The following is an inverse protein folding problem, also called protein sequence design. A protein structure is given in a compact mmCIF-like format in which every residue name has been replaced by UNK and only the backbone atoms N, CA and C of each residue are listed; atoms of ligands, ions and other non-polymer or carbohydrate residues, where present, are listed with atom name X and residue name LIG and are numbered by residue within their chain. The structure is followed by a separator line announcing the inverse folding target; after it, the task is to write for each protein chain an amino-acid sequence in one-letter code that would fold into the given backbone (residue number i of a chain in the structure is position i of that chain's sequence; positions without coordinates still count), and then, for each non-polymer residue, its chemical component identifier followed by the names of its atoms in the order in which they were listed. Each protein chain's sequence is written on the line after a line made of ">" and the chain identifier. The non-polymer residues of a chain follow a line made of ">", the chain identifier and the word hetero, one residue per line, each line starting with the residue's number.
data_IF_479558692496
#
_entry.id   IF_479558692496
#
_cell.length_a   1.000
_cell.length_b   1.000
_cell.length_c   1.000
_cell.angle_alpha   90.00
_cell.angle_beta   90.00
_cell.angle_gamma   90.00
#
_symmetry.space_group_name_H-M   'P 1'
#
loop_
_entity.id
_entity.type
_entity.pdbx_description
1 polymer ?
#
# COMPACT_ATOMS: atom_id res chain seq x y z
N UNK A 1 2.20 14.93 -13.46
CA UNK A 1 3.44 13.93 -11.87
C UNK A 1 4.51 13.41 -12.70
N UNK A 2 5.89 13.96 -13.07
CA UNK A 2 7.25 13.21 -13.66
C UNK A 2 7.79 11.80 -12.91
N UNK A 3 7.14 11.99 -11.37
CA UNK A 3 7.81 10.95 -10.82
C UNK A 3 6.63 9.22 -11.25
N UNK A 4 5.71 9.45 -11.66
CA UNK A 4 5.20 7.76 -12.25
C UNK A 4 5.40 7.58 -13.10
N UNK A 5 5.90 8.66 -14.40
CA UNK A 5 6.38 7.95 -15.77
C UNK A 5 8.08 7.87 -15.45
N UNK A 6 8.76 8.14 -14.69
CA UNK A 6 9.97 7.54 -14.21
C UNK A 6 9.57 6.42 -13.85
N UNK A 7 8.73 6.31 -12.70
CA UNK A 7 8.58 4.87 -12.31
C UNK A 7 8.34 3.58 -12.71
N UNK A 8 7.36 3.92 -14.07
CA UNK A 8 6.95 3.39 -15.37
C UNK A 8 8.21 2.53 -15.74
N UNK A 9 9.25 3.72 -16.57
CA UNK A 9 10.56 3.92 -17.46
C UNK A 9 11.22 2.77 -16.10
N UNK A 10 11.54 2.55 -15.00
CA UNK A 10 12.57 1.77 -13.76
C UNK A 10 11.65 0.50 -13.60
N UNK A 11 10.34 0.31 -13.87
CA UNK A 11 10.16 -1.28 -14.06
C UNK A 11 9.95 -2.00 -15.28
N UNK A 12 9.59 -1.29 -16.10
CA UNK A 12 10.27 -1.75 -17.83
C UNK A 12 10.85 -2.24 -17.96
N UNK A 13 12.19 -1.31 -17.53
CA UNK A 13 13.37 -1.68 -18.10
C UNK A 13 14.63 -2.12 -17.10
N UNK A 14 13.81 -2.25 -15.88
CA UNK A 14 14.93 -3.00 -15.04
C UNK A 14 14.14 -3.93 -13.89
N UNK A 15 13.01 -4.05 -14.28
CA UNK A 15 12.01 -4.75 -13.05
C UNK A 15 12.10 -5.06 -11.94
N UNK A 16 12.14 -3.66 -11.75
CA UNK A 16 12.42 -3.26 -9.95
C UNK A 16 10.95 -2.42 -10.05
N UNK A 17 10.52 -3.10 -8.64
CA UNK A 17 9.70 -2.30 -8.16
C UNK A 17 10.08 -2.24 -6.59
N UNK A 18 10.47 -1.54 -5.88
CA UNK A 18 10.67 -1.04 -4.49
C UNK A 18 9.24 -0.31 -3.81
N UNK A 19 9.13 -0.85 -2.54
CA UNK A 19 8.64 -0.34 -2.23
C UNK A 19 8.76 -0.55 -0.63
N UNK A 20 8.06 0.45 0.08
CA UNK A 20 8.09 0.48 1.68
C UNK A 20 6.50 0.21 2.05
N UNK A 21 6.24 -0.30 3.20
CA UNK A 21 5.71 -0.92 4.27
C UNK A 21 5.30 0.20 5.60
N UNK A 22 4.28 1.03 5.52
CA UNK A 22 3.92 1.71 6.90
C UNK A 22 3.18 1.30 7.82
N UNK A 23 3.29 1.15 8.80
CA UNK A 23 2.43 0.46 9.65
C UNK A 23 2.25 1.72 10.41
N UNK A 24 0.60 1.91 10.93
CA UNK A 24 0.29 3.13 12.23
C UNK A 24 -0.76 1.89 12.76
N UNK A 25 -0.10 1.63 14.20
CA UNK A 25 -1.42 1.32 14.75
C UNK A 25 -1.87 2.73 15.74
N UNK A 26 -3.04 2.59 15.96
CA UNK A 26 -4.02 3.05 16.59
C UNK A 26 -3.86 2.63 18.39
N UNK A 27 -4.28 1.95 18.56
CA UNK A 27 -4.40 0.85 19.61
C UNK A 27 -4.06 -0.69 19.42
N UNK A 28 -3.46 -1.55 20.33
CA UNK A 28 -3.36 -2.89 20.44
C UNK A 28 -3.06 -3.20 21.91
N UNK A 29 -3.92 -3.72 22.27
CA UNK A 29 -3.67 -4.36 23.63
C UNK A 29 -3.65 -6.16 23.34
N UNK A 30 -2.47 -6.65 23.62
CA UNK A 30 -2.00 -8.12 24.20
C UNK A 30 -2.36 -8.36 25.48
N UNK A 31 -3.01 -10.01 25.64
CA UNK A 31 -3.59 -10.67 24.35
C UNK A 31 -5.04 -10.38 23.87
N UNK A 32 -5.79 -9.49 24.37
CA UNK A 32 -7.26 -9.72 24.20
C UNK A 32 -7.42 -8.93 22.99
N UNK A 33 -6.84 -8.18 22.02
CA UNK A 33 -7.03 -7.73 20.80
C UNK A 33 -6.63 -8.99 19.98
N UNK A 34 -5.73 -9.53 20.10
CA UNK A 34 -5.96 -11.02 19.21
C UNK A 34 -6.72 -11.88 18.85
N UNK A 35 -7.79 -11.55 19.96
CA UNK A 35 -8.93 -12.79 19.66
C UNK A 35 -9.67 -12.33 18.45
N UNK A 36 -9.50 -11.15 18.17
CA UNK A 36 -10.13 -9.92 16.95
C UNK A 36 -9.76 -10.51 15.93
N UNK A 37 -8.82 -11.00 15.39
CA UNK A 37 -8.04 -11.62 14.08
C UNK A 37 -8.12 -13.42 13.99
N UNK A 38 -9.83 -13.77 14.87
CA UNK A 38 -10.33 -15.21 14.82
C UNK A 38 -8.84 -15.95 15.62
N UNK A 39 -9.64 -17.38 15.64
CA UNK A 39 -8.56 -18.36 16.32
C UNK A 39 -7.72 -18.28 15.30
N UNK A 40 -5.93 -18.67 16.45
CA UNK A 40 -5.14 -19.22 15.65
C UNK A 40 -5.16 -20.09 14.55
N UNK A 41 -4.64 -20.66 13.49
CA UNK A 41 -4.80 -22.08 12.80
C UNK A 41 -3.63 -22.45 13.50
N UNK A 42 -4.17 -24.00 13.26
CA UNK A 42 -3.41 -25.24 13.54
C UNK A 42 -2.01 -24.11 13.18
N UNK A 43 -0.70 -24.78 14.19
CA UNK A 43 0.44 -24.83 14.28
C UNK A 43 0.97 -23.63 13.73
N UNK A 44 0.04 -22.41 14.26
CA UNK A 44 0.47 -21.32 13.84
C UNK A 44 1.71 -20.86 15.40
N UNK A 45 2.66 -20.39 15.05
CA UNK A 45 4.13 -20.02 15.43
C UNK A 45 4.19 -18.66 15.79
N UNK A 46 3.57 -17.96 15.43
CA UNK A 46 3.52 -16.28 15.65
C UNK A 46 2.61 -15.54 14.63
N UNK A 47 2.27 -14.46 15.51
CA UNK A 47 1.13 -13.20 14.60
C UNK A 47 1.89 -12.41 13.79
N UNK A 48 1.86 -11.65 12.29
CA UNK A 48 2.67 -10.49 12.16
C UNK A 48 1.31 -9.10 11.77
N UNK A 49 2.22 -8.20 12.02
CA UNK A 49 1.17 -6.73 11.51
C UNK A 49 2.41 -6.15 10.31
N UNK A 50 1.80 -6.00 9.21
CA UNK A 50 2.71 -5.23 8.05
C UNK A 50 3.41 -5.70 7.53
N UNK A 51 3.64 -6.75 6.40
CA UNK A 51 4.68 -7.34 6.13
C UNK A 51 4.77 -6.93 4.75
N UNK A 52 5.91 -7.49 4.13
CA UNK A 52 6.59 -7.07 2.67
C UNK A 52 5.47 -6.60 1.35
N UNK A 53 4.30 -6.80 1.51
CA UNK A 53 2.86 -6.47 0.43
C UNK A 53 1.91 -5.78 1.02
N UNK A 54 2.11 -5.89 2.79
CA UNK A 54 0.82 -4.86 3.76
C UNK A 54 0.25 -5.52 4.55
N UNK A 55 0.28 -6.79 4.53
CA UNK A 55 -1.03 -7.99 5.13
C UNK A 55 -0.56 -7.80 6.29
N UNK A 56 -1.89 -8.70 7.13
CA UNK A 56 -0.68 -8.93 8.36
C UNK A 56 -1.37 -10.67 8.83
N UNK A 57 -1.56 -11.31 9.70
CA UNK A 57 -1.49 -12.37 9.98
C UNK A 57 -0.90 -13.58 10.99
N UNK A 58 -1.10 -14.90 10.65
CA UNK A 58 -0.39 -15.86 10.87
C UNK A 58 1.00 -16.68 10.64
N UNK A 59 2.12 -16.78 11.11
CA UNK A 59 3.02 -17.39 10.69
C UNK A 59 2.57 -18.84 10.96
N UNK A 60 2.68 -19.75 10.34
CA UNK A 60 1.77 -21.37 10.15
C UNK A 60 2.92 -22.23 9.73
N UNK A 61 3.58 -23.10 10.43
CA UNK A 61 4.64 -24.38 10.48
C UNK A 61 3.68 -25.54 9.53
N UNK A 62 3.93 -25.97 8.69
CA UNK A 62 3.20 -26.74 7.60
C UNK A 62 4.03 -28.00 8.13
N UNK A 63 3.55 -29.61 7.84
CA UNK A 63 4.02 -30.78 8.49
C UNK A 63 5.79 -30.91 7.57
N UNK A 64 6.19 -30.17 6.57
CA UNK A 64 7.74 -30.35 6.13
C UNK A 64 8.53 -29.21 6.75
N UNK A 65 7.98 -28.64 8.00
CA UNK A 65 8.69 -27.62 8.70
C UNK A 65 8.79 -26.44 8.24
N UNK A 66 8.24 -25.90 6.96
CA UNK A 66 8.32 -24.51 6.35
C UNK A 66 7.20 -23.57 6.53
N UNK A 67 7.50 -22.68 6.74
CA UNK A 67 6.69 -21.37 7.80
C UNK A 67 5.80 -20.76 6.39
N UNK A 68 4.59 -20.98 6.49
CA UNK A 68 4.21 -20.07 5.31
C UNK A 68 3.18 -18.75 6.29
N UNK A 69 2.80 -17.64 5.32
CA UNK A 69 1.80 -16.90 6.05
C UNK A 69 0.14 -16.76 5.63
N UNK A 70 -0.97 -17.57 6.84
CA UNK A 70 -2.28 -17.00 6.73
C UNK A 70 -2.60 -15.69 7.26
N UNK A 71 -3.00 -15.45 6.07
CA UNK A 71 -3.45 -13.54 5.90
C UNK A 71 -4.92 -13.32 6.25
N UNK A 72 -4.99 -12.48 7.53
CA UNK A 72 -6.18 -12.07 7.82
C UNK A 72 -6.44 -10.37 7.93
N UNK A 73 -7.66 -10.31 7.85
CA UNK A 73 -8.06 -8.37 7.57
C UNK A 73 -7.25 -7.93 9.20
N UNK A 74 -6.72 -7.00 9.23
CA UNK A 74 -6.44 -6.09 10.13
C UNK A 74 -7.45 -4.82 10.58
N UNK A 75 -8.44 -4.75 11.68
CA UNK A 75 -9.10 -4.16 12.25
C UNK A 75 -8.95 -2.76 12.12
N UNK A 76 -9.66 -2.31 11.36
CA UNK A 76 -9.54 -0.24 10.95
C UNK A 76 -8.76 0.70 12.58
N UNK A 77 -9.81 -0.18 13.58
CA UNK A 77 -10.03 0.79 14.94
C UNK A 77 -8.38 0.22 15.68
N UNK A 78 -7.83 -1.29 14.66
CA UNK A 78 -6.29 -1.56 15.96
C UNK A 78 -5.41 -0.12 15.01
N UNK A 79 -5.38 -0.10 13.66
CA UNK A 79 -4.61 0.69 12.76
C UNK A 79 -4.94 0.05 11.37
N UNK A 80 -4.45 0.35 10.62
CA UNK A 80 -4.02 0.47 9.39
C UNK A 80 -2.38 0.19 8.81
N UNK A 81 -2.41 -0.68 7.49
CA UNK A 81 -0.98 -0.90 6.79
C UNK A 81 -1.41 0.07 5.86
N UNK A 82 -0.20 0.57 4.80
CA UNK A 82 0.19 1.57 3.80
C UNK A 82 1.49 1.20 2.89
N UNK A 83 1.16 0.56 1.78
CA UNK A 83 2.49 0.51 0.95
C UNK A 83 2.39 1.67 0.44
N UNK A 84 3.83 2.60 -0.05
CA UNK A 84 4.67 3.59 -0.27
C UNK A 84 5.64 3.34 -1.67
N UNK A 85 5.98 3.86 -2.11
CA UNK A 85 6.75 4.09 -3.13
C UNK A 85 8.01 4.89 -2.47
N UNK A 86 9.03 4.46 -2.92
CA UNK A 86 10.67 5.06 -2.53
C UNK A 86 10.57 6.55 -2.94
N UNK A 87 10.96 7.15 -2.50
CA UNK A 87 11.39 8.71 -2.88
C UNK A 87 10.03 9.34 -3.38
N UNK A 88 9.15 9.14 -2.68
CA UNK A 88 7.45 9.78 -3.20
C UNK A 88 7.64 11.14 -3.13
N UNK A 89 7.30 11.74 -4.41
CA UNK A 89 7.04 12.86 -4.49
C UNK A 89 6.16 13.89 -2.93
N UNK A 90 6.53 15.18 -2.67
CA UNK A 90 6.42 15.91 -1.29
C UNK A 90 5.41 16.66 -2.01
N UNK A 91 5.36 17.08 -3.24
CA UNK A 91 4.20 18.19 -3.78
C UNK A 91 3.55 17.80 -5.13
N UNK A 92 2.52 18.34 -5.41
CA UNK A 92 1.89 18.28 -6.57
C UNK A 92 1.47 19.22 -7.19
N UNK A 93 1.35 19.72 -8.02
CA UNK A 93 1.02 21.18 -8.81
C UNK A 93 1.32 22.51 -7.20
N UNK A 94 2.23 22.47 -6.83
CA UNK A 94 2.68 23.78 -6.11
C UNK A 94 1.55 23.38 -4.32
N UNK A 95 1.28 22.00 -4.49
CA UNK A 95 0.72 21.99 -2.83
C UNK A 95 1.52 20.79 -2.44
N UNK A 96 1.75 20.78 -1.07
CA UNK A 96 1.72 19.65 -0.39
C UNK A 96 0.88 18.49 -0.42
N UNK A 97 1.71 16.72 -0.49
CA UNK A 97 1.17 15.85 -0.43
C UNK A 97 1.11 15.39 1.33
N UNK A 98 0.17 15.13 2.14
CA UNK A 98 0.12 14.76 2.68
C UNK A 98 0.08 13.21 3.42
N UNK A 99 -0.57 12.68 2.39
CA UNK A 99 -0.66 11.31 2.17
C UNK A 99 -0.02 10.56 1.10
N UNK A 100 1.35 10.04 1.25
CA UNK A 100 2.50 9.56 0.46
C UNK A 100 1.97 7.78 -0.12
N UNK A 101 0.72 7.73 0.07
CA UNK A 101 0.49 5.88 -0.03
C UNK A 101 0.01 6.24 -1.31
N UNK A 102 0.86 4.56 -2.24
CA UNK A 102 0.76 4.48 -3.41
C UNK A 102 -0.98 4.68 -3.63
N UNK A 103 -2.33 4.12 -2.91
CA UNK A 103 -3.22 4.77 -3.67
C UNK A 103 -4.01 5.83 -4.00
N UNK A 104 -3.34 7.11 -3.05
CA UNK A 104 -3.34 8.24 -3.21
C UNK A 104 -2.50 9.49 -4.48
N UNK A 105 -0.98 8.70 -4.27
CA UNK A 105 -0.34 9.14 -5.86
C UNK A 105 -1.00 8.21 -6.92
N UNK A 106 -1.20 7.55 -7.03
CA UNK A 106 -2.02 7.25 -8.08
C UNK A 106 -3.43 8.01 -8.69
N UNK A 107 -3.92 8.17 -7.29
CA UNK A 107 -5.40 9.01 -7.74
C UNK A 107 -5.09 10.46 -8.50
N UNK A 108 -4.14 10.95 -7.25
CA UNK A 108 -3.99 12.14 -8.25
C UNK A 108 -3.38 12.13 -9.51
N UNK A 109 -2.38 11.33 -10.03
CA UNK A 109 -1.63 11.16 -11.06
C UNK A 109 -3.16 11.14 -12.30
N UNK A 110 -3.84 9.97 -11.80
CA UNK A 110 -4.60 9.95 -12.85
C UNK A 110 -6.07 11.28 -13.29
N UNK A 111 -5.84 11.96 -12.17
CA UNK A 111 -6.67 13.30 -11.55
C UNK A 111 -6.25 14.01 -12.74
N UNK A 112 -4.91 14.51 -12.80
CA UNK A 112 -4.20 15.02 -13.69
C UNK A 112 -3.82 15.06 -15.06
N UNK A 113 -3.93 13.72 -15.16
CA UNK A 113 -4.26 12.99 -16.79
C UNK A 113 -5.55 13.52 -17.46
N UNK A 114 -6.80 13.43 -16.45
CA UNK A 114 -7.98 13.60 -16.49
C UNK A 114 -8.06 15.22 -17.13
N UNK A 115 -7.85 16.15 -16.34
CA UNK A 115 -8.15 16.98 -16.50
C UNK A 115 -7.32 17.81 -17.37
N UNK A 116 -5.65 17.43 -17.84
CA UNK A 116 -4.85 17.25 -19.08
C UNK A 116 -5.95 17.06 -20.32
N UNK A 117 -6.97 15.92 -20.70
CA UNK A 117 -7.47 15.58 -22.08
C UNK A 117 -8.69 16.51 -21.91
N UNK A 118 -9.17 16.48 -20.76
CA UNK A 118 -10.71 17.90 -21.00
C UNK A 118 -9.79 18.90 -21.30
N UNK A 119 -8.89 19.71 -20.79
CA UNK A 119 -8.70 20.75 -21.21
C UNK A 119 -8.11 20.46 -22.88
N UNK A 120 -7.14 19.54 -23.28
CA UNK A 120 -7.29 19.25 -24.50
C UNK A 120 -8.37 19.85 -25.23
N UNK A 121 -9.60 18.47 -25.22
CA UNK A 121 -10.44 18.99 -25.49
C UNK A 121 -11.45 19.81 -25.40
N UNK A 122 -11.75 20.68 -24.82
CA UNK A 122 -12.02 22.08 -24.96
C UNK A 122 -11.27 22.75 -25.86
N UNK A 123 -9.95 23.37 -25.38
CA UNK A 123 -9.44 23.84 -27.00
C UNK A 123 -8.99 23.38 -28.28
N UNK A 124 -9.17 22.24 -28.27
CA UNK A 124 -9.47 21.68 -29.82
C UNK A 124 -10.97 20.88 -30.50
N UNK A 125 -11.84 21.48 -29.62
CA UNK A 125 -13.29 21.06 -30.19
C UNK A 125 -13.17 21.42 -31.66
N UNK A 126 -13.68 21.24 -32.72
CA UNK A 126 -14.01 21.56 -33.70
C UNK A 126 -15.39 21.89 -33.42
N UNK A 127 -15.43 23.06 -34.66
CA UNK A 127 -16.95 23.68 -34.79
C UNK A 127 -17.80 23.21 -35.05
#
# INVERSE_FOLDING_TARGET
>A
MKYFYKLRSKILKEGLLETSTRIYIRQLQIPEDLTRFGPPPPNAKGFFIGDKLGGSGWEVQLPDGSIEKYYVELPQDIGFVSLHFPDAPKCHLGQEINDTSIPNLAKLYIDYLRHLVMAAKEKFRPD
#
